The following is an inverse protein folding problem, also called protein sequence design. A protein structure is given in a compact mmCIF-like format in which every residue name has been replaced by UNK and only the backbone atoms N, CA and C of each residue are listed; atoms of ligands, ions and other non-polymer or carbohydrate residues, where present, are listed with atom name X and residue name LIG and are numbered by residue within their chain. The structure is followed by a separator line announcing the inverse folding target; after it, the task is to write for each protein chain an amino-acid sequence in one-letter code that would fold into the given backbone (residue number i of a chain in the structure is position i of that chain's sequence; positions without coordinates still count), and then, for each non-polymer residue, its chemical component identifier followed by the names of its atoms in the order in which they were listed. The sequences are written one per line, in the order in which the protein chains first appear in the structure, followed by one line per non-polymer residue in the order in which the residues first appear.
data_IF_145155770802
#
_entry.id   IF_145155770802
#
_cell.length_a   1.000
_cell.length_b   1.000
_cell.length_c   1.000
_cell.angle_alpha   90.00
_cell.angle_beta   90.00
_cell.angle_gamma   90.00
#
_symmetry.space_group_name_H-M   'P 1'
#
loop_
_entity.id
_entity.type
_entity.pdbx_description
1 polymer ?
#
# COMPACT_ATOMS: atom_id res chain seq x y z
N UNK A 1 71.62 -4.17 28.09
CA UNK A 1 71.69 -2.76 28.85
C UNK A 1 70.43 -2.24 27.09
N UNK A 2 70.86 -2.69 25.95
CA UNK A 2 70.21 -2.12 25.21
C UNK A 2 68.75 -2.22 24.98
N UNK A 3 68.01 -2.97 25.74
CA UNK A 3 66.62 -3.24 25.91
C UNK A 3 66.13 -2.05 27.04
N UNK A 4 66.69 -1.90 27.81
CA UNK A 4 66.40 -0.93 29.16
C UNK A 4 66.73 0.57 28.86
N UNK A 5 67.82 0.87 28.04
CA UNK A 5 68.01 2.47 27.28
C UNK A 5 66.94 2.44 26.11
N UNK A 6 66.59 1.35 25.73
CA UNK A 6 65.59 1.51 24.75
C UNK A 6 64.18 1.83 25.53
N UNK A 7 63.83 0.98 26.57
CA UNK A 7 62.50 1.38 27.32
C UNK A 7 62.24 2.54 28.01
N UNK A 8 63.42 3.31 28.64
CA UNK A 8 63.76 4.82 29.20
C UNK A 8 63.87 6.10 28.37
N UNK A 9 63.97 5.59 27.25
CA UNK A 9 63.84 6.47 25.55
C UNK A 9 62.61 6.51 24.65
N UNK A 10 61.62 5.57 24.98
CA UNK A 10 60.25 5.03 24.73
C UNK A 10 59.02 5.62 25.74
N UNK A 11 59.51 5.61 26.81
CA UNK A 11 58.40 5.86 28.21
C UNK A 11 57.97 7.13 27.85
N UNK A 12 58.60 8.00 28.19
CA UNK A 12 58.07 9.47 28.29
C UNK A 12 56.98 9.85 26.71
N UNK A 13 57.26 8.86 25.98
CA UNK A 13 56.72 9.36 24.61
C UNK A 13 54.93 8.61 24.49
N UNK A 14 55.17 7.26 25.04
CA UNK A 14 54.23 5.93 25.09
C UNK A 14 53.14 6.13 26.39
N UNK A 15 53.64 6.69 27.44
CA UNK A 15 52.86 7.11 28.75
C UNK A 15 51.82 8.40 28.17
N UNK A 16 52.40 9.57 27.34
CA UNK A 16 50.67 10.10 27.32
C UNK A 16 49.70 9.66 26.19
N UNK A 17 50.44 8.92 25.26
CA UNK A 17 49.21 8.36 24.56
C UNK A 17 48.48 6.92 25.37
N UNK A 18 49.11 6.06 26.17
CA UNK A 18 48.11 5.63 27.33
C UNK A 18 47.33 6.15 27.99
N UNK A 19 47.61 7.40 29.13
CA UNK A 19 47.31 8.63 29.66
C UNK A 19 46.13 8.74 28.69
N UNK A 20 46.35 9.47 27.86
CA UNK A 20 45.13 10.06 26.94
C UNK A 20 44.19 9.35 26.31
N UNK A 21 44.54 7.73 25.94
CA UNK A 21 43.70 7.16 25.63
C UNK A 21 42.68 6.44 26.99
N UNK A 22 43.60 6.17 27.90
CA UNK A 22 42.38 5.84 29.34
C UNK A 22 41.54 7.00 29.73
N UNK A 23 42.08 7.89 29.67
CA UNK A 23 41.21 8.96 29.80
C UNK A 23 39.76 9.35 29.53
N UNK A 24 40.80 8.81 28.29
CA UNK A 24 38.71 8.55 26.84
C UNK A 24 38.10 7.61 27.42
N UNK A 25 38.69 6.33 27.72
CA UNK A 25 38.18 5.42 28.41
C UNK A 25 37.31 5.37 29.73
N UNK A 26 37.94 6.15 30.52
CA UNK A 26 37.62 6.41 31.62
C UNK A 26 36.26 7.42 31.57
N UNK A 27 36.38 8.54 30.55
CA UNK A 27 35.02 9.41 30.43
C UNK A 27 33.64 9.04 29.93
N UNK A 28 34.30 7.68 29.17
CA UNK A 28 33.33 6.76 28.43
C UNK A 28 32.55 6.13 29.23
N UNK A 29 33.14 5.24 29.99
CA UNK A 29 32.84 4.63 31.32
C UNK A 29 31.71 5.56 32.16
N UNK A 30 32.31 6.69 32.67
CA UNK A 30 31.49 7.61 33.52
C UNK A 30 30.24 8.07 32.73
N UNK A 31 30.51 8.37 31.70
CA UNK A 31 29.35 8.88 30.48
C UNK A 31 27.84 7.77 30.51
N UNK A 32 28.70 6.63 30.36
CA UNK A 32 27.70 5.01 30.53
C UNK A 32 26.97 5.03 31.44
N UNK A 33 28.03 5.03 32.60
CA UNK A 33 27.54 4.56 33.87
C UNK A 33 26.26 5.90 34.40
N UNK A 34 26.72 7.22 34.07
CA UNK A 34 26.15 8.50 34.28
C UNK A 34 24.58 8.42 33.74
N UNK A 35 24.72 7.47 32.57
CA UNK A 35 23.06 7.70 31.67
C UNK A 35 22.78 6.17 32.20
N UNK A 36 23.30 5.27 32.42
CA UNK A 36 22.68 4.18 33.15
C UNK A 36 22.22 4.44 34.42
N UNK A 37 22.62 5.32 35.33
CA UNK A 37 22.37 5.48 36.76
C UNK A 37 21.10 6.38 36.48
N UNK A 38 20.93 7.66 35.89
CA UNK A 38 19.41 7.62 35.49
C UNK A 38 18.39 6.82 35.01
N UNK A 39 18.43 5.31 35.58
CA UNK A 39 17.61 4.70 35.66
C UNK A 39 16.39 4.59 36.70
N UNK A 40 15.82 5.57 36.12
CA UNK A 40 14.07 5.57 36.36
C UNK A 40 13.23 5.51 35.43
N UNK A 41 12.23 4.22 35.75
CA UNK A 41 11.19 3.73 34.94
C UNK A 41 11.04 3.81 33.54
N UNK A 42 10.44 2.97 33.06
CA UNK A 42 10.27 2.62 31.53
C UNK A 42 9.21 3.29 30.81
N UNK A 43 9.36 3.74 29.79
CA UNK A 43 8.62 4.40 28.61
C UNK A 43 9.07 3.40 27.55
N UNK A 44 8.44 3.01 26.77
CA UNK A 44 9.14 2.21 25.33
C UNK A 44 9.65 3.54 24.38
N UNK A 45 8.81 4.61 24.27
CA UNK A 45 8.87 5.56 22.99
C UNK A 45 10.34 6.32 23.79
N UNK A 46 10.18 6.53 25.01
CA UNK A 46 12.16 7.56 25.08
C UNK A 46 12.78 6.44 24.80
N UNK A 47 13.26 5.38 24.81
CA UNK A 47 14.20 4.31 24.55
C UNK A 47 15.32 4.74 23.19
N UNK A 48 14.20 4.78 21.97
CA UNK A 48 14.68 4.95 20.75
C UNK A 48 15.95 6.07 21.17
N UNK A 49 15.52 7.28 21.03
CA UNK A 49 16.19 8.56 21.14
C UNK A 49 17.03 8.45 21.84
N UNK A 50 16.86 7.82 23.53
CA UNK A 50 18.16 7.36 24.22
C UNK A 50 19.36 6.59 23.76
N UNK A 51 19.18 5.79 23.16
CA UNK A 51 19.74 4.29 21.92
C UNK A 51 20.47 5.42 21.39
N UNK A 52 19.85 5.83 20.29
CA UNK A 52 20.43 7.13 19.08
C UNK A 52 21.76 8.08 19.99
N UNK A 53 21.18 8.64 20.89
CA UNK A 53 21.85 9.58 21.95
C UNK A 53 23.27 8.91 22.55
N UNK A 54 22.92 7.58 22.71
CA UNK A 54 23.90 6.88 23.67
C UNK A 54 25.40 6.36 22.48
N UNK A 55 24.65 5.44 21.08
CA UNK A 55 25.11 5.38 19.96
C UNK A 55 26.25 7.00 19.30
N UNK A 56 25.46 7.75 19.34
CA UNK A 56 26.22 8.99 18.65
C UNK A 56 27.37 9.48 19.72
N UNK A 57 27.18 9.70 21.20
CA UNK A 57 28.12 9.76 22.12
C UNK A 57 29.34 8.86 22.27
N UNK A 58 29.00 7.04 21.58
CA UNK A 58 30.25 6.59 21.31
C UNK A 58 30.97 6.59 20.21
N UNK A 59 30.43 6.69 18.91
CA UNK A 59 31.20 7.02 18.08
C UNK A 59 31.71 8.94 17.95
N UNK A 60 31.16 9.82 18.85
CA UNK A 60 31.86 10.94 18.90
C UNK A 60 33.50 10.41 19.97
N UNK A 61 33.44 9.92 21.03
CA UNK A 61 34.27 9.20 22.14
C UNK A 61 35.26 8.48 21.20
N UNK A 62 34.69 7.80 19.92
CA UNK A 62 35.84 6.58 19.57
C UNK A 62 36.42 7.89 18.05
N UNK A 63 35.44 8.73 17.78
CA UNK A 63 36.39 9.58 16.55
C UNK A 63 37.92 10.20 17.38
N UNK A 64 36.99 10.60 18.65
CA UNK A 64 38.46 11.41 19.32
C UNK A 64 39.59 10.57 19.49
N UNK A 65 39.04 9.88 20.46
CA UNK A 65 40.76 8.69 20.60
C UNK A 65 41.69 8.82 18.86
N UNK A 66 40.79 8.78 18.02
CA UNK A 66 41.91 8.43 16.35
C UNK A 66 42.58 9.64 16.67
N UNK A 67 41.45 10.76 16.63
CA UNK A 67 42.01 12.17 16.21
C UNK A 67 42.99 12.70 16.93
N UNK A 68 43.19 12.39 18.70
CA UNK A 68 43.77 12.65 19.65
C UNK A 68 45.61 11.74 19.29
N UNK A 69 44.91 10.63 19.04
CA UNK A 69 46.73 9.59 18.49
C UNK A 69 47.04 9.97 17.08
N UNK A 70 46.24 10.87 16.39
CA UNK A 70 46.84 11.06 15.44
C UNK A 70 47.88 12.64 15.55
N UNK A 71 47.64 13.63 16.53
CA UNK A 71 48.45 14.53 17.05
C UNK A 71 49.86 14.28 17.51
N UNK A 72 50.12 12.79 18.14
CA UNK A 72 51.18 12.00 18.73
C UNK A 72 52.29 11.72 17.15
N UNK A 73 53.26 12.17 17.74
CA UNK A 73 54.40 12.19 16.19
C UNK A 73 54.51 10.54 15.61
N UNK A 74 54.58 9.67 16.81
CA UNK A 74 54.89 8.49 16.83
C UNK A 74 53.90 7.41 16.23
N UNK A 75 53.03 7.56 16.95
CA UNK A 75 51.62 7.25 16.28
C UNK A 75 50.96 7.49 15.11
N UNK A 76 51.13 8.37 14.57
CA UNK A 76 50.72 9.05 13.91
C UNK A 76 50.49 8.13 12.08
N UNK A 77 51.54 7.64 12.10
CA UNK A 77 51.84 6.71 11.10
C UNK A 77 50.57 5.38 10.90
N UNK A 78 50.59 4.81 12.35
CA UNK A 78 49.25 4.02 12.78
C UNK A 78 48.22 4.36 12.99
N UNK A 79 47.72 5.62 13.80
CA UNK A 79 46.60 6.38 13.70
C UNK A 79 46.30 6.65 12.07
N UNK A 80 46.68 6.98 10.89
CA UNK A 80 46.43 7.08 10.04
C UNK A 80 45.90 6.21 9.14
N UNK A 81 46.58 4.90 9.50
CA UNK A 81 46.01 4.02 8.81
C UNK A 81 44.94 2.74 9.20
N UNK A 82 44.86 3.40 10.85
CA UNK A 82 43.51 2.91 11.54
C UNK A 82 42.73 3.78 11.21
N UNK A 83 42.66 5.19 10.83
CA UNK A 83 41.83 6.06 10.49
C UNK A 83 41.14 5.85 8.90
N UNK A 84 42.06 5.45 7.90
CA UNK A 84 41.80 5.06 6.67
C UNK A 84 40.76 3.95 6.89
N UNK A 85 40.99 2.92 7.51
CA UNK A 85 40.60 1.22 7.80
C UNK A 85 39.55 1.74 8.23
N UNK A 86 38.66 2.21 9.65
CA UNK A 86 37.58 2.62 10.00
C UNK A 86 36.81 3.52 9.17
N UNK A 87 37.67 4.53 8.39
CA UNK A 87 36.59 5.23 7.29
C UNK A 87 36.47 4.27 6.58
N UNK A 88 37.06 3.25 5.69
CA UNK A 88 36.02 2.16 4.58
C UNK A 88 35.24 1.19 5.56
N UNK A 89 35.98 1.13 6.76
CA UNK A 89 34.56 -0.09 7.37
C UNK A 89 32.98 0.74 7.77
N UNK A 90 33.66 2.45 8.27
CA UNK A 90 32.55 2.83 8.60
C UNK A 90 31.39 3.22 7.45
N UNK A 91 32.33 3.64 6.30
CA UNK A 91 31.80 4.20 5.16
C UNK A 91 31.00 2.78 4.59
N UNK A 92 31.45 1.63 4.01
CA UNK A 92 30.88 0.81 4.01
C UNK A 92 29.65 -0.04 4.48
N UNK A 93 29.99 0.18 5.86
CA UNK A 93 28.89 -0.18 6.82
C UNK A 93 27.49 1.18 6.62
N UNK A 94 28.08 2.23 6.39
CA UNK A 94 26.43 3.28 6.16
C UNK A 94 25.70 2.76 5.41
N UNK A 95 26.10 2.60 3.92
CA UNK A 95 26.14 2.19 2.77
C UNK A 95 25.67 1.11 2.52
N UNK A 96 25.96 0.06 3.15
CA UNK A 96 24.87 -1.24 2.92
C UNK A 96 24.00 -1.11 4.13
N UNK A 97 24.21 -0.50 5.11
CA UNK A 97 22.65 -0.71 5.94
C UNK A 97 22.00 0.49 5.51
N UNK A 98 22.21 1.36 5.03
CA UNK A 98 21.45 2.87 4.38
C UNK A 98 20.78 2.59 2.55
N UNK A 99 21.41 1.43 1.94
CA UNK A 99 20.62 0.86 0.72
C UNK A 99 19.79 0.80 0.67
N UNK A 100 18.75 -0.04 1.60
CA UNK A 100 17.09 -0.32 1.37
C UNK A 100 16.36 0.85 1.35
N UNK A 101 16.73 1.85 2.30
CA UNK A 101 16.26 3.08 2.88
C UNK A 101 16.11 3.72 1.32
N UNK A 102 17.49 3.88 0.47
CA UNK A 102 17.65 4.87 -0.46
C UNK A 102 16.76 3.84 -1.68
N UNK A 103 17.06 2.49 -1.57
CA UNK A 103 16.36 1.93 -2.59
C UNK A 103 14.28 2.43 -2.72
N UNK A 104 13.84 2.09 -1.27
CA UNK A 104 12.55 2.29 -1.30
C UNK A 104 12.17 3.49 -1.44
N UNK A 105 13.34 4.61 -1.10
CA UNK A 105 12.76 5.85 -1.79
C UNK A 105 12.57 6.17 -3.45
N UNK A 106 14.27 5.59 -3.72
CA UNK A 106 13.84 5.61 -5.24
C UNK A 106 13.22 4.80 -5.90
N UNK A 107 12.41 3.63 -5.27
CA UNK A 107 11.18 2.92 -5.92
C UNK A 107 9.67 3.80 -5.83
N UNK A 108 9.60 4.07 -4.79
CA UNK A 108 8.24 5.03 -4.45
C UNK A 108 8.67 6.92 -5.45
N UNK A 109 10.01 7.11 -5.71
CA UNK A 109 9.67 8.39 -6.85
C UNK A 109 9.54 7.39 -8.22
N UNK A 110 10.25 6.70 -9.06
CA UNK A 110 9.72 6.21 -9.59
C UNK A 110 8.26 5.25 -9.72
N UNK A 111 7.64 5.22 -9.12
CA UNK A 111 6.16 4.72 -9.20
C UNK A 111 5.09 6.28 -9.32
N UNK A 112 5.33 6.69 -8.44
CA UNK A 112 4.82 8.16 -9.25
C UNK A 112 5.32 9.21 -9.95
N UNK A 113 6.56 8.85 -10.60
CA UNK A 113 6.82 8.98 -12.02
C UNK A 113 6.45 8.39 -13.23
N UNK A 114 6.22 7.18 -13.28
CA UNK A 114 5.20 6.45 -14.13
C UNK A 114 3.68 6.50 -14.19
N UNK A 115 3.54 6.65 -12.77
CA UNK A 115 2.18 6.37 -12.64
C UNK A 115 1.14 5.01 -12.62
N UNK A 116 1.81 4.52 -12.24
CA UNK A 116 1.34 3.20 -12.75
C UNK A 116 -0.48 2.86 -12.07
N UNK A 117 -0.38 3.36 -10.98
CA UNK A 117 -1.53 3.45 -10.27
C UNK A 117 -1.82 4.78 -9.48
N UNK A 118 -2.72 5.01 -8.87
CA UNK A 118 -3.42 6.63 -7.76
C UNK A 118 -3.89 5.99 -6.46
N UNK A 119 -3.49 6.68 -5.81
CA UNK A 119 -4.87 6.50 -4.16
C UNK A 119 -6.14 6.66 -5.12
N UNK A 120 -7.03 5.26 -4.22
CA UNK A 120 -8.38 4.95 -5.01
C UNK A 120 -8.32 3.70 -5.83
N UNK A 121 -7.69 3.40 -6.51
CA UNK A 121 -7.26 2.37 -7.61
C UNK A 121 -7.30 1.06 -6.59
N UNK A 122 -8.17 0.07 -7.19
CA UNK A 122 -7.52 -1.39 -6.92
C UNK A 122 -6.66 -1.93 -7.01
N UNK A 123 -5.92 -2.63 -6.66
CA UNK A 123 -4.20 -3.10 -6.63
C UNK A 123 -4.18 -4.71 -6.28
N UNK A 124 -3.45 -5.27 -6.92
CA UNK A 124 -3.12 -7.06 -6.40
C UNK A 124 -1.85 -6.74 -7.16
N UNK A 125 -0.87 -7.22 -5.71
CA UNK A 125 0.28 -7.77 -5.93
C UNK A 125 1.21 -8.90 -5.31
N UNK A 126 1.10 -10.27 -5.89
CA UNK A 126 1.21 -11.15 -5.42
C UNK A 126 -0.07 -12.00 -4.67
N UNK A 127 0.05 -11.90 -3.40
CA UNK A 127 -1.31 -12.28 -2.73
C UNK A 127 -2.15 -11.33 -2.37
N UNK A 128 -1.78 -10.11 -2.20
CA UNK A 128 -1.97 -8.79 -1.84
C UNK A 128 -3.11 -8.36 -2.22
N UNK A 129 -4.29 -8.40 -2.01
CA UNK A 129 -5.33 -7.37 -2.84
C UNK A 129 -6.17 -6.45 -2.24
N UNK A 130 -6.54 -5.15 -2.42
CA UNK A 130 -6.79 -4.02 -1.68
C UNK A 130 -7.43 -2.98 -2.87
N UNK A 131 -7.14 -1.72 -2.05
CA UNK A 131 -7.62 -0.44 -2.59
C UNK A 131 -6.64 0.38 -1.88
N UNK A 132 -5.82 1.28 -2.90
CA UNK A 132 -4.80 1.85 -2.37
C UNK A 132 -4.92 3.20 -1.24
N UNK A 133 -4.70 3.52 -0.36
CA UNK A 133 -5.02 4.16 0.55
C UNK A 133 -3.96 5.53 1.20
N UNK A 134 -2.75 5.03 0.80
CA UNK A 134 -1.54 5.56 1.02
C UNK A 134 -0.57 5.96 0.25
N UNK A 135 -0.22 6.09 -0.29
CA UNK A 135 1.12 6.49 -0.96
C UNK A 135 2.78 7.20 -0.90
N UNK A 136 3.20 6.75 0.47
CA UNK A 136 3.88 7.00 1.02
C UNK A 136 5.52 7.11 0.27
N UNK A 137 6.41 7.64 1.52
CA UNK A 137 8.08 7.58 0.41
C UNK A 137 8.57 6.31 0.38
N UNK A 138 8.84 5.26 1.69
CA UNK A 138 9.12 4.42 0.88
C UNK A 138 8.27 3.15 1.33
N UNK A 139 6.89 3.42 0.65
CA UNK A 139 5.73 2.18 1.34
C UNK A 139 4.43 2.66 0.67
N UNK A 140 3.80 2.01 -0.33
CA UNK A 140 2.11 1.75 -0.33
C UNK A 140 1.48 1.33 0.68
N UNK A 141 0.31 1.80 1.09
CA UNK A 141 -0.86 0.87 1.76
C UNK A 141 -2.03 0.90 1.38
N UNK A 142 -2.41 -0.42 1.53
CA UNK A 142 -3.28 -1.08 1.10
C UNK A 142 -4.70 -1.09 1.69
N UNK A 143 -5.68 -0.83 1.66
CA UNK A 143 -6.89 -1.22 2.69
C UNK A 143 -7.63 -2.27 2.23
N UNK A 144 -7.31 -3.37 2.51
CA UNK A 144 -8.05 -4.98 2.03
C UNK A 144 -9.30 -4.86 2.56
N UNK A 145 -10.11 -5.89 1.85
CA UNK A 145 -11.69 -6.14 1.76
C UNK A 145 -12.23 -6.34 3.20
N UNK A 146 -10.95 -6.62 3.69
CA UNK A 146 -11.34 -7.19 5.62
C UNK A 146 -11.11 -5.84 6.34
N UNK A 147 -11.16 -4.55 5.39
CA UNK A 147 -11.02 -3.17 5.83
C UNK A 147 -9.44 -3.10 6.77
N UNK A 148 -8.60 -4.19 7.02
CA UNK A 148 -7.11 -4.19 7.24
C UNK A 148 -6.03 -3.33 6.70
N UNK A 149 -4.79 -2.78 6.98
CA UNK A 149 -4.35 -2.02 6.13
C UNK A 149 -3.22 -3.06 6.14
N UNK A 150 -2.64 -3.52 4.89
CA UNK A 150 -1.60 -3.66 4.45
C UNK A 150 -0.53 -2.61 3.99
N UNK A 151 0.61 -2.56 4.77
CA UNK A 151 1.72 -1.77 4.25
C UNK A 151 2.78 -2.49 3.73
N UNK A 152 2.53 -2.13 2.22
CA UNK A 152 3.92 -2.75 1.34
C UNK A 152 5.06 -1.84 1.08
N UNK A 153 6.14 -2.21 0.95
CA UNK A 153 7.38 -1.58 0.71
C UNK A 153 7.61 -1.23 -0.96
N UNK A 154 7.96 0.14 -1.21
CA UNK A 154 8.04 0.51 -2.62
C UNK A 154 8.94 -0.29 -3.32
N UNK A 155 9.92 -0.73 -3.43
CA UNK A 155 10.95 -1.94 -3.28
C UNK A 155 9.89 -3.25 -3.99
N UNK A 156 9.41 -3.82 -2.97
CA UNK A 156 8.49 -4.66 -3.11
C UNK A 156 7.55 -4.45 -4.50
N UNK A 157 6.75 -3.23 -4.79
CA UNK A 157 5.91 -3.46 -5.31
C UNK A 157 6.53 -2.73 -7.35
N UNK A 158 7.98 -2.25 -7.31
CA UNK A 158 8.62 -2.38 -8.47
C UNK A 158 9.66 -3.30 -8.66
N UNK A 159 9.77 -4.82 -7.75
CA UNK A 159 10.04 -6.03 -8.15
C UNK A 159 9.44 -7.15 -8.45
N UNK A 160 7.85 -6.87 -8.17
CA UNK A 160 6.79 -7.59 -8.43
C UNK A 160 6.04 -7.34 -9.62
N UNK A 161 5.13 -7.66 -10.27
CA UNK A 161 4.14 -7.66 -10.78
C UNK A 161 2.60 -6.93 -9.97
N UNK A 162 2.64 -5.80 -10.97
CA UNK A 162 1.58 -5.10 -10.09
C UNK A 162 0.16 -4.92 -11.24
N UNK A 163 -1.08 -5.43 -10.40
CA UNK A 163 -2.08 -5.45 -11.31
C UNK A 163 -3.37 -4.60 -10.71
N UNK A 164 -3.46 -3.94 -11.93
CA UNK A 164 -4.04 -2.60 -11.14
C UNK A 164 -5.72 -2.09 -11.94
N UNK A 165 -7.08 -2.48 -11.16
CA UNK A 165 -8.41 -2.07 -11.99
C UNK A 165 -8.23 -0.84 -11.88
N UNK A 166 -8.34 -0.16 -13.17
CA UNK A 166 -8.43 1.34 -13.60
C UNK A 166 -9.27 1.75 -13.54
N UNK A 167 -9.29 3.21 -13.00
CA UNK A 167 -10.73 4.36 -13.14
C UNK A 167 -11.45 3.89 -14.14
N UNK A 168 -10.97 3.53 -16.00
CA UNK A 168 -11.40 3.49 -16.95
C UNK A 168 -12.27 1.97 -17.19
N UNK A 169 -12.73 1.42 -16.31
CA UNK A 169 -13.21 0.10 -16.53
C UNK A 169 -12.65 -0.96 -16.57
N UNK A 170 -13.35 -1.86 -15.77
CA UNK A 170 -12.49 -3.44 -16.00
C UNK A 170 -13.55 -4.65 -16.74
N UNK A 171 -13.07 -5.49 -16.83
CA UNK A 171 -14.02 -6.60 -16.83
C UNK A 171 -14.09 -7.71 -15.66
N UNK A 172 -15.76 -7.60 -15.60
CA UNK A 172 -16.08 -8.73 -14.42
C UNK A 172 -16.42 -9.81 -14.75
N UNK A 173 -16.02 -10.84 -14.69
CA UNK A 173 -16.39 -12.40 -14.83
C UNK A 173 -16.86 -13.23 -14.13
N UNK A 174 -17.38 -14.32 -13.89
CA UNK A 174 -17.53 -15.44 -13.45
C UNK A 174 -17.39 -16.25 -14.17
N UNK A 175 -17.55 -18.22 -13.50
CA UNK A 175 -17.70 -18.93 -13.86
C UNK A 175 -18.76 -20.16 -13.42
N UNK A 176 -19.21 -20.87 -14.45
CA UNK A 176 -20.03 -21.91 -13.62
C UNK A 176 -19.98 -23.20 -14.54
N UNK A 177 -20.25 -24.08 -14.08
CA UNK A 177 -20.44 -25.65 -14.82
C UNK A 177 -21.22 -25.88 -14.52
N UNK A 178 -22.17 -26.66 -15.91
CA UNK A 178 -22.93 -27.26 -16.17
C UNK A 178 -23.13 -28.22 -16.92
N UNK A 179 -23.67 -29.28 -16.55
CA UNK A 179 -23.98 -30.55 -17.35
C UNK A 179 -24.00 -30.77 -18.69
N UNK A 180 -24.07 -31.77 -19.28
CA UNK A 180 -23.98 -31.93 -20.53
C UNK A 180 -25.34 -32.06 -21.40
N UNK A 181 -26.28 -32.26 -20.47
CA UNK A 181 -27.57 -32.65 -20.78
C UNK A 181 -28.11 -31.01 -21.23
N UNK A 182 -27.70 -30.14 -20.74
CA UNK A 182 -28.06 -28.81 -21.12
C UNK A 182 -27.28 -28.34 -22.59
N UNK A 183 -28.64 -27.60 -22.78
CA UNK A 183 -28.16 -27.40 -24.45
C UNK A 183 -27.16 -25.87 -24.47
N UNK A 184 -25.96 -26.13 -24.93
CA UNK A 184 -25.40 -24.71 -25.26
C UNK A 184 -25.78 -23.56 -25.33
N UNK A 185 -26.92 -23.63 -26.15
CA UNK A 185 -27.44 -22.97 -27.27
C UNK A 185 -28.43 -21.80 -26.21
N UNK A 186 -29.05 -22.20 -25.17
CA UNK A 186 -30.02 -22.19 -24.49
C UNK A 186 -29.10 -21.56 -23.18
N UNK A 187 -28.78 -22.32 -22.37
CA UNK A 187 -27.25 -21.56 -21.76
C UNK A 187 -26.33 -20.11 -22.11
N UNK A 188 -25.91 -20.29 -22.92
CA UNK A 188 -25.22 -19.02 -23.37
C UNK A 188 -26.07 -17.99 -23.57
N UNK A 189 -27.06 -17.97 -24.13
CA UNK A 189 -28.37 -17.16 -23.98
C UNK A 189 -28.97 -16.66 -22.28
N UNK A 190 -29.22 -17.13 -21.96
CA UNK A 190 -29.49 -17.24 -20.60
C UNK A 190 -28.48 -16.54 -19.49
N UNK A 191 -27.04 -17.02 -20.12
CA UNK A 191 -25.61 -16.19 -19.16
C UNK A 191 -25.71 -14.81 -19.31
N UNK A 192 -25.96 -14.25 -21.24
CA UNK A 192 -25.67 -13.20 -21.47
C UNK A 192 -26.58 -12.27 -21.13
N UNK A 193 -27.89 -13.16 -21.05
CA UNK A 193 -29.03 -12.16 -20.36
C UNK A 193 -28.87 -11.61 -19.08
N UNK A 194 -28.12 -12.52 -18.43
CA UNK A 194 -27.38 -12.10 -16.93
C UNK A 194 -26.66 -10.98 -16.80
N UNK A 195 -25.76 -11.25 -17.66
CA UNK A 195 -24.59 -9.92 -17.91
C UNK A 195 -25.05 -9.00 -17.88
N UNK A 196 -25.92 -8.27 -19.13
CA UNK A 196 -26.97 -7.41 -19.12
C UNK A 196 -27.98 -6.87 -18.20
N UNK A 197 -28.47 -7.88 -17.42
CA UNK A 197 -29.06 -7.50 -16.22
C UNK A 197 -27.81 -7.09 -15.16
N UNK A 198 -27.04 -7.58 -14.93
CA UNK A 198 -25.74 -7.36 -13.88
C UNK A 198 -25.37 -6.03 -14.20
N UNK A 199 -25.75 -5.19 -15.71
CA UNK A 199 -25.42 -3.76 -15.98
C UNK A 199 -24.25 -4.02 -16.07
N UNK A 200 -23.84 -4.86 -16.87
CA UNK A 200 -21.87 -5.23 -17.58
C UNK A 200 -22.80 -4.55 -19.17
N UNK A 201 -21.30 -3.91 -19.95
CA UNK A 201 -21.57 -3.54 -21.38
C UNK A 201 -20.46 -4.50 -21.66
N UNK A 202 -21.05 -4.72 -22.82
CA UNK A 202 -20.66 -5.63 -24.22
C UNK A 202 -20.26 -7.10 -23.40
N UNK A 203 -21.05 -7.78 -23.15
CA UNK A 203 -21.25 -8.87 -22.45
C UNK A 203 -20.93 -10.09 -23.49
N UNK A 204 -20.15 -11.10 -22.81
CA UNK A 204 -19.69 -11.88 -23.91
C UNK A 204 -19.32 -13.33 -22.80
N UNK A 205 -19.72 -14.60 -23.83
CA UNK A 205 -19.55 -16.14 -22.92
C UNK A 205 -19.04 -16.89 -23.76
N UNK A 206 -17.59 -17.16 -22.72
CA UNK A 206 -17.03 -18.50 -23.78
C UNK A 206 -17.07 -19.91 -23.15
N UNK A 207 -16.92 -20.78 -23.96
CA UNK A 207 -16.61 -22.30 -23.24
C UNK A 207 -15.25 -22.26 -22.67
N UNK A 208 -14.79 -22.48 -21.63
CA UNK A 208 -13.53 -22.72 -20.98
C UNK A 208 -12.85 -23.85 -21.07
N UNK A 209 -13.04 -24.65 -20.74
CA UNK A 209 -13.49 -26.24 -20.76
C UNK A 209 -14.59 -27.04 -20.76
N UNK A 210 -14.49 -28.41 -21.70
CA UNK A 210 -15.46 -29.91 -21.56
C UNK A 210 -14.61 -30.52 -20.92
N UNK A 211 -15.18 -30.66 -19.22
CA UNK A 211 -14.43 -31.29 -18.34
C UNK A 211 -15.30 -32.99 -18.59
N UNK A 212 -14.97 -33.65 -17.43
CA UNK A 212 -15.28 -34.88 -17.46
C UNK A 212 -16.97 -35.23 -17.41
N UNK A 213 -17.23 -34.28 -16.35
CA UNK A 213 -19.12 -34.25 -16.48
C UNK A 213 -19.76 -33.06 -16.39
N UNK A 214 -18.98 -32.09 -17.30
CA UNK A 214 -19.32 -30.78 -16.97
C UNK A 214 -18.70 -30.12 -18.12
N UNK A 215 -19.61 -28.79 -18.77
CA UNK A 215 -18.99 -27.89 -19.28
C UNK A 215 -18.58 -26.33 -18.75
N UNK A 216 -17.69 -26.42 -18.84
CA UNK A 216 -17.19 -24.94 -17.87
C UNK A 216 -17.65 -23.42 -18.77
N UNK A 217 -18.42 -22.57 -18.26
CA UNK A 217 -18.50 -21.29 -19.11
C UNK A 217 -18.02 -20.64 -18.13
N UNK A 218 -17.36 -19.18 -19.15
CA UNK A 218 -17.19 -17.65 -18.53
C UNK A 218 -18.11 -17.15 -19.00
N UNK A 219 -18.77 -16.40 -17.99
CA UNK A 219 -19.20 -15.23 -18.83
C UNK A 219 -18.36 -14.19 -18.32
N UNK A 220 -18.57 -13.09 -18.64
CA UNK A 220 -18.01 -11.69 -18.71
C UNK A 220 -18.63 -10.52 -19.54
N UNK A 221 -18.75 -9.34 -19.24
CA UNK A 221 -18.68 -7.64 -19.39
C UNK A 221 -17.81 -7.20 -19.13
N UNK A 222 -18.19 -5.78 -19.50
CA UNK A 222 -17.14 -4.36 -19.19
C UNK A 222 -18.21 -3.88 -18.06
N UNK A 223 -17.03 -3.25 -16.95
CA UNK A 223 -17.65 -2.92 -16.05
C UNK A 223 -16.93 -1.30 -15.53
N UNK A 224 -17.69 -0.14 -16.17
CA UNK A 224 -16.91 1.31 -15.97
C UNK A 224 -16.84 1.28 -15.08
N UNK A 225 -17.71 1.38 -13.95
CA UNK A 225 -17.57 2.25 -13.05
C UNK A 225 -17.06 1.25 -11.84
N UNK A 226 -15.90 1.26 -11.30
CA UNK A 226 -14.73 0.35 -10.42
C UNK A 226 -15.01 0.31 -9.00
N UNK A 227 -15.28 1.41 -8.90
CA UNK A 227 -15.50 1.82 -7.71
C UNK A 227 -16.56 0.81 -6.17
N UNK A 228 -17.75 0.08 -7.09
CA UNK A 228 -18.62 -1.18 -6.67
C UNK A 228 -18.19 -1.92 -7.05
N UNK A 229 -16.79 -2.29 -7.03
CA UNK A 229 -16.40 -3.70 -8.19
C UNK A 229 -16.26 -5.42 -7.66
N UNK A 230 -16.72 -4.92 -5.98
CA UNK A 230 -16.86 -6.24 -5.35
C UNK A 230 -18.59 -6.37 -5.83
N UNK A 231 -19.37 -5.53 -5.10
CA UNK A 231 -21.06 -5.67 -5.20
C UNK A 231 -21.19 -6.12 -6.58
N UNK A 232 -20.45 -5.47 -8.12
CA UNK A 232 -20.47 -6.17 -9.50
C UNK A 232 -20.36 -7.42 -9.75
N UNK A 233 -19.31 -7.75 -8.67
CA UNK A 233 -19.17 -9.41 -8.75
C UNK A 233 -19.99 -10.31 -8.45
N UNK A 234 -20.78 -9.69 -7.28
CA UNK A 234 -21.66 -10.32 -6.17
C UNK A 234 -22.79 -10.32 -6.98
N UNK A 235 -23.21 -9.16 -7.74
CA UNK A 235 -24.80 -9.23 -8.70
C UNK A 235 -24.50 -9.98 -9.90
N UNK A 236 -23.34 -10.10 -10.41
CA UNK A 236 -23.18 -10.76 -11.73
C UNK A 236 -23.06 -12.37 -11.38
N UNK A 237 -23.12 -12.68 -10.02
CA UNK A 237 -23.40 -14.36 -9.49
C UNK A 237 -24.58 -14.20 -9.69
N UNK A 238 -25.44 -13.67 -8.79
CA UNK A 238 -26.59 -13.41 -8.45
C UNK A 238 -27.60 -13.50 -9.70
N UNK A 239 -27.52 -12.84 -11.07
CA UNK A 239 -28.06 -12.64 -11.95
C UNK A 239 -28.08 -14.08 -13.38
N UNK A 240 -26.52 -14.28 -12.59
CA UNK A 240 -26.18 -15.55 -13.02
C UNK A 240 -27.12 -16.85 -12.73
N UNK A 241 -27.20 -17.22 -11.47
CA UNK A 241 -28.03 -17.75 -10.88
C UNK A 241 -29.74 -17.33 -11.17
N UNK A 242 -30.14 -16.29 -10.89
CA UNK A 242 -31.47 -15.61 -11.37
C UNK A 242 -31.97 -16.46 -12.65
N UNK A 243 -31.12 -16.05 -13.93
CA UNK A 243 -31.09 -16.40 -15.25
C UNK A 243 -31.26 -17.47 -15.30
N UNK A 244 -30.18 -18.74 -14.70
CA UNK A 244 -29.54 -19.88 -15.12
C UNK A 244 -31.39 -21.03 -14.50
N UNK A 245 -32.05 -20.00 -13.39
CA UNK A 245 -32.36 -20.91 -12.94
C UNK A 245 -34.39 -20.80 -13.48
N UNK A 246 -34.66 -19.26 -14.07
CA UNK A 246 -35.99 -18.93 -14.82
C UNK A 246 -35.96 -19.54 -16.38
N UNK A 247 -34.56 -19.79 -16.92
CA UNK A 247 -34.28 -20.32 -17.70
C UNK A 247 -34.38 -22.19 -17.60
N UNK A 248 -34.66 -22.86 -16.59
CA UNK A 248 -35.17 -24.38 -16.38
C UNK A 248 -33.86 -25.04 -16.50
N UNK A 249 -32.32 -24.43 -16.20
CA UNK A 249 -31.13 -25.39 -16.27
C UNK A 249 -30.76 -25.26 -14.83
N UNK A 250 -30.72 -26.91 -14.59
CA UNK A 250 -30.23 -27.43 -13.77
C UNK A 250 -28.58 -26.82 -12.98
N UNK A 251 -28.27 -26.30 -11.78
CA UNK A 251 -27.23 -25.98 -11.38
C UNK A 251 -26.45 -26.82 -10.37
N UNK A 252 -26.06 -27.97 -10.85
CA UNK A 252 -25.49 -29.20 -9.92
C UNK A 252 -24.40 -29.67 -9.98
N UNK A 253 -23.57 -29.63 -8.94
CA UNK A 253 -22.25 -30.44 -8.75
C UNK A 253 -22.03 -31.26 -9.75
N UNK A 254 -20.87 -31.26 -10.07
CA UNK A 254 -20.44 -32.53 -10.94
C UNK A 254 -19.98 -33.66 -10.04
N UNK A 255 -19.58 -33.39 -8.85
CA UNK A 255 -19.66 -34.54 -7.73
C UNK A 255 -20.96 -34.74 -6.94
N UNK A 256 -22.12 -34.23 -7.55
CA UNK A 256 -23.65 -34.47 -6.86
C UNK A 256 -24.05 -36.12 -7.05
N UNK A 257 -23.20 -37.21 -6.04
CA UNK A 257 -24.37 -38.03 -5.77
C UNK A 257 -25.30 -38.61 -5.34
N UNK A 258 -26.69 -38.48 -5.85
CA UNK A 258 -27.98 -38.13 -5.05
C UNK A 258 -28.43 -39.60 -4.55
N UNK A 259 -28.31 -40.07 -3.70
CA UNK A 259 -29.18 -40.53 -2.67
C UNK A 259 -30.25 -39.99 -1.63
N UNK A 260 -31.90 -39.15 -1.78
CA UNK A 260 -32.15 -39.02 -0.30
C UNK A 260 -33.91 -39.97 -0.80
N UNK A 261 -34.13 -40.70 -0.47
CA UNK A 261 -35.38 -40.96 0.06
C UNK A 261 -35.88 -40.27 0.48
N UNK A 262 -37.19 -38.91 0.72
CA UNK A 262 -37.92 -38.36 1.45
C UNK A 262 -39.48 -38.58 0.63
N UNK A 263 -39.60 -39.02 1.72
CA UNK A 263 -41.09 -38.92 2.11
C UNK A 263 -42.29 -37.56 1.79
N UNK A 264 -42.95 -37.13 0.54
CA UNK A 264 -43.47 -36.48 0.56
C UNK A 264 -44.03 -35.01 1.71
N UNK A 265 -42.92 -34.17 2.05
CA UNK A 265 -42.87 -32.93 2.70
C UNK A 265 -41.27 -32.34 2.48
N UNK A 266 -41.73 -31.35 2.07
CA UNK A 266 -40.39 -30.38 0.84
C UNK A 266 -40.34 -30.24 2.30
N UNK A 267 -38.53 -29.74 2.28
CA UNK A 267 -37.20 -29.86 3.03
C UNK A 267 -35.92 -28.35 2.14
N UNK A 268 -36.75 -28.06 1.54
CA UNK A 268 -36.30 -26.76 0.63
C UNK A 268 -37.25 -25.22 1.17
N UNK A 269 -36.60 -24.24 2.21
CA UNK A 269 -37.52 -22.76 1.51
C UNK A 269 -37.88 -22.67 0.25
N UNK A 270 -39.24 -22.14 1.28
CA UNK A 270 -40.01 -22.29 -0.32
C UNK A 270 -39.71 -20.91 -0.29
N UNK A 271 -38.41 -20.49 -1.53
CA UNK A 271 -38.15 -19.47 -2.22
C UNK A 271 -39.16 -18.49 -2.69
N UNK A 272 -40.52 -17.76 -1.94
CA UNK A 272 -40.48 -16.34 -2.37
C UNK A 272 -39.60 -15.77 -2.78
N UNK A 273 -39.42 -15.26 -4.00
CA UNK A 273 -38.70 -14.41 -4.83
C UNK A 273 -39.80 -13.03 -4.09
N UNK A 274 -38.79 -12.96 -2.67
CA UNK A 274 -39.24 -11.42 -2.66
C UNK A 274 -38.81 -10.22 -4.03
N UNK A 275 -39.85 -10.24 -4.16
CA UNK A 275 -39.61 -9.33 -5.70
C UNK A 275 -38.85 -7.97 -4.68
N UNK A 276 -37.66 -7.57 -5.49
CA UNK A 276 -36.80 -6.67 -4.90
C UNK A 276 -37.72 -5.89 -4.13
N UNK A 277 -37.28 -5.77 -2.98
CA UNK A 277 -38.01 -4.32 -2.22
C UNK A 277 -37.28 -3.70 -2.60
N UNK A 278 -37.29 -2.57 -3.60
CA UNK A 278 -36.20 -1.70 -4.23
C UNK A 278 -35.22 -1.30 -2.52
N UNK A 279 -34.44 -1.71 -2.77
CA UNK A 279 -33.80 -1.33 -1.14
C UNK A 279 -33.36 0.24 -1.36
N UNK A 280 -34.03 1.30 -0.81
CA UNK A 280 -33.75 2.80 -0.91
C UNK A 280 -32.15 3.02 -0.80
N UNK A 281 -32.10 3.88 -2.62
CA UNK A 281 -31.10 4.47 -2.84
C UNK A 281 -29.75 5.25 -1.96
N UNK A 282 -29.83 4.92 -0.85
CA UNK A 282 -28.92 5.85 0.55
C UNK A 282 -28.44 4.49 1.77
N UNK A 283 -28.71 3.79 1.65
CA UNK A 283 -27.97 2.67 2.07
C UNK A 283 -26.16 2.20 1.77
N UNK A 284 -25.17 2.63 2.62
CA UNK A 284 -23.78 2.56 2.14
C UNK A 284 -23.80 0.93 1.78
N UNK A 285 -23.11 1.19 0.64
CA UNK A 285 -22.50 0.31 -0.51
C UNK A 285 -21.46 -0.69 0.62
N UNK A 286 -21.36 -2.12 1.06
CA UNK A 286 -20.11 -2.62 1.36
C UNK A 286 -18.73 -2.12 1.32
N UNK A 287 -18.32 -1.63 0.17
CA UNK A 287 -16.95 -1.25 -0.40
C UNK A 287 -17.33 0.09 0.55
N UNK A 288 -17.98 0.99 0.77
CA UNK A 288 -17.55 1.99 1.54
C UNK A 288 -17.46 2.14 2.76
N UNK A 289 -18.04 0.64 3.39
CA UNK A 289 -17.82 0.16 4.84
C UNK A 289 -16.55 -0.59 4.71
N UNK A 290 -15.74 -0.71 3.72
CA UNK A 290 -14.49 -1.94 3.88
C UNK A 290 -13.37 -1.12 3.01
N UNK A 291 -13.54 0.40 2.54
CA UNK A 291 -12.64 0.79 1.65
C UNK A 291 -12.74 2.08 2.20
N UNK A 292 -13.88 2.68 3.26
CA UNK A 292 -13.39 4.15 3.94
C UNK A 292 -12.46 5.18 4.11
N UNK A 293 -11.16 4.63 4.31
CA UNK A 293 -10.07 5.45 4.57
C UNK A 293 -9.19 5.40 3.17
N UNK A 294 -9.68 4.69 2.37
CA UNK A 294 -9.01 4.75 0.64
C UNK A 294 -9.80 5.64 -0.16
N UNK A 295 -11.31 5.41 0.30
CA UNK A 295 -12.04 6.42 -0.29
C UNK A 295 -11.46 8.11 0.26
N UNK A 296 -11.43 8.29 1.41
CA UNK A 296 -10.95 9.33 2.33
C UNK A 296 -9.84 9.98 1.36
N UNK A 297 -8.72 9.18 1.35
CA UNK A 297 -7.55 9.47 0.70
C UNK A 297 -7.80 9.39 -0.67
N UNK A 298 -8.61 8.85 -1.29
CA UNK A 298 -8.61 9.19 -3.12
C UNK A 298 -9.55 10.80 -2.64
N UNK A 299 -10.40 11.03 -2.15
CA UNK A 299 -11.11 12.70 -2.31
C UNK A 299 -10.25 13.80 -2.05
N UNK A 300 -9.18 13.44 -0.41
CA UNK A 300 -8.24 14.11 -0.61
C UNK A 300 -7.23 14.59 -1.47
N UNK A 301 -6.88 13.05 -2.64
CA UNK A 301 -5.85 13.75 -3.46
C UNK A 301 -6.48 14.03 -4.55
N UNK A 302 -7.98 14.13 -4.98
CA UNK A 302 -8.62 14.82 -5.90
C UNK A 302 -8.85 16.50 -5.32
N UNK A 303 -9.11 16.60 -4.44
CA UNK A 303 -9.58 17.97 -3.52
C UNK A 303 -7.71 18.90 -3.72
N UNK A 304 -6.69 18.52 -3.48
CA UNK A 304 -5.43 18.58 -3.96
C UNK A 304 -4.58 18.98 -5.11
N UNK A 305 -5.58 18.08 -6.15
CA UNK A 305 -4.78 17.79 -7.48
C UNK A 305 -5.89 19.48 -8.45
N UNK A 306 -7.30 19.21 -7.96
CA UNK A 306 -8.17 21.08 -8.18
C UNK A 306 -8.01 22.00 -7.65
N UNK A 307 -7.29 22.40 -6.53
CA UNK A 307 -6.23 23.20 -6.17
C UNK A 307 -5.26 23.75 -6.58
N UNK A 308 -4.44 22.98 -7.32
CA UNK A 308 -3.46 23.17 -7.71
C UNK A 308 -3.40 23.75 -9.08
N UNK A 309 -4.61 22.65 -9.90
CA UNK A 309 -5.59 23.10 -11.08
C UNK A 309 -5.80 24.59 -11.25
N UNK A 310 -6.53 24.66 -10.14
CA UNK A 310 -7.18 26.32 -10.14
C UNK A 310 -5.74 27.39 -9.85
N UNK A 311 -4.93 27.10 -9.03
CA UNK A 311 -3.67 28.04 -8.84
C UNK A 311 -2.63 27.60 -10.01
N UNK A 312 -2.97 27.20 -11.20
CA UNK A 312 -2.15 27.26 -12.35
C UNK A 312 -3.22 27.65 -13.06
N UNK A 313 -4.37 27.65 -13.29
CA UNK A 313 -4.82 28.74 -14.19
C UNK A 313 -5.29 29.93 -13.94
N UNK A 314 -5.56 30.38 -12.31
CA UNK A 314 -5.20 31.55 -12.16
C UNK A 314 -4.61 32.21 -12.37
N UNK A 315 -2.99 31.53 -12.67
CA UNK A 315 -1.83 32.48 -12.74
C UNK A 315 -1.67 33.01 -14.61
N UNK A 316 -2.37 31.75 -15.21
CA UNK A 316 -2.12 31.73 -16.58
C UNK A 316 -3.31 32.89 -17.12
N UNK A 317 -4.15 32.96 -16.19
CA UNK A 317 -5.45 34.05 -16.40
C UNK A 317 -5.51 35.46 -16.11
N UNK A 318 -3.73 35.93 -15.67
CA UNK A 318 -3.37 37.01 -15.18
C UNK A 318 -2.17 37.27 -16.41
N UNK A 319 -1.91 36.44 -17.32
CA UNK A 319 -0.85 36.23 -18.25
C UNK A 319 -1.68 36.69 -19.51
N UNK A 320 -2.85 36.13 -19.82
CA UNK A 320 -3.26 35.76 -21.11
C UNK A 320 -4.20 36.79 -21.82
N UNK A 321 -4.55 37.40 -23.06
CA UNK A 321 -5.68 38.15 -24.10
C UNK A 321 -6.90 37.52 -23.60
N UNK A 322 -7.72 38.58 -23.75
CA UNK A 322 -9.83 38.80 -23.45
C UNK A 322 -10.08 37.75 -24.27
N UNK A 323 -9.85 37.01 -25.08
CA UNK A 323 -10.27 35.91 -25.74
C UNK A 323 -10.51 34.33 -24.87
N UNK A 324 -9.22 34.00 -24.93
CA UNK A 324 -8.64 32.88 -23.97
C UNK A 324 -9.01 33.18 -22.79
N UNK A 325 -9.83 34.52 -22.09
CA UNK A 325 -9.74 34.54 -20.64
C UNK A 325 -11.18 34.27 -20.55
N UNK A 326 -12.21 33.85 -21.29
CA UNK A 326 -13.56 33.98 -21.15
C UNK A 326 -13.13 32.33 -20.85
N UNK A 327 -12.91 31.61 -21.33
CA UNK A 327 -12.60 30.43 -21.53
C UNK A 327 -11.88 29.86 -20.35
N UNK A 328 -10.86 30.18 -20.22
CA UNK A 328 -10.08 29.77 -18.58
C UNK A 328 -11.03 30.37 -17.49
N UNK A 329 -12.08 31.62 -17.81
CA UNK A 329 -12.75 31.76 -16.35
C UNK A 329 -13.98 31.01 -16.47
N UNK A 330 -14.32 30.39 -17.43
CA UNK A 330 -15.56 28.96 -17.08
C UNK A 330 -15.20 27.79 -16.77
N UNK A 331 -13.55 27.71 -17.63
CA UNK A 331 -13.22 26.48 -16.87
C UNK A 331 -13.26 26.45 -15.23
N UNK A 332 -12.49 27.87 -14.89
CA UNK A 332 -12.14 28.10 -12.97
C UNK A 332 -13.75 27.62 -12.62
N UNK A 333 -14.80 28.42 -12.60
CA UNK A 333 -15.73 28.06 -12.87
C UNK A 333 -15.76 26.32 -12.59
N UNK A 334 -15.83 26.15 -13.51
CA UNK A 334 -16.21 24.70 -13.07
C UNK A 334 -16.02 23.54 -12.21
N UNK A 335 -14.03 23.85 -11.84
CA UNK A 335 -13.07 23.63 -11.30
C UNK A 335 -13.53 23.56 -9.77
N UNK A 336 -13.98 24.83 -9.65
CA UNK A 336 -14.34 25.74 -8.14
C UNK A 336 -15.71 24.94 -7.90
N UNK A 337 -16.58 24.61 -8.48
CA UNK A 337 -17.81 23.92 -8.45
C UNK A 337 -17.54 22.44 -7.99
N UNK A 338 -16.30 21.45 -8.82
CA UNK A 338 -16.28 20.29 -8.58
C UNK A 338 -15.22 20.15 -7.38
N UNK A 339 -14.43 21.54 -6.60
CA UNK A 339 -14.11 21.42 -5.41
C UNK A 339 -15.12 21.51 -4.39
N UNK A 340 -15.61 22.34 -4.06
CA UNK A 340 -16.71 22.14 -3.55
C UNK A 340 -17.93 21.49 -3.27
N UNK A 341 -17.75 20.94 -4.44
CA UNK A 341 -18.62 19.15 -4.42
C UNK A 341 -17.80 17.91 -3.42
N UNK A 342 -16.41 17.85 -3.55
CA UNK A 342 -15.75 17.38 -2.88
C UNK A 342 -15.81 17.61 -1.50
N UNK A 343 -15.45 19.10 -0.99
CA UNK A 343 -15.10 19.46 0.60
C UNK A 343 -16.84 18.96 1.09
N UNK A 344 -17.66 18.75 0.28
CA UNK A 344 -19.00 18.98 1.03
C UNK A 344 -19.30 17.56 1.32
N UNK A 345 -18.51 16.07 0.67
CA UNK A 345 -18.46 15.33 0.43
C UNK A 345 -17.41 14.32 1.55
N UNK A 346 -16.52 15.60 1.77
CA UNK A 346 -15.33 15.10 2.68
C UNK A 346 -15.57 15.26 3.73
N UNK A 347 -16.94 17.09 4.34
CA UNK A 347 -17.82 16.89 5.12
C UNK A 347 -18.42 16.00 6.09
N UNK A 348 -19.00 15.26 4.93
CA UNK A 348 -19.96 14.31 5.37
C UNK A 348 -19.76 13.26 5.75
N UNK A 349 -18.28 13.01 5.46
CA UNK A 349 -17.68 11.50 5.84
C UNK A 349 -17.00 11.56 7.13
N UNK A 350 -16.23 12.54 7.65
CA UNK A 350 -15.74 12.71 9.44
C UNK A 350 -16.33 11.86 10.15
N UNK A 351 -15.73 10.91 10.48
CA UNK A 351 -15.65 10.26 11.75
C UNK A 351 -16.26 10.93 13.21
N UNK A 352 -16.83 10.94 14.00
CA UNK A 352 -16.50 11.25 15.44
C UNK A 352 -15.60 10.80 16.29
N UNK A 353 -14.68 10.27 15.80
CA UNK A 353 -13.42 9.65 16.41
C UNK A 353 -12.29 10.90 16.54
N UNK A 354 -12.14 11.96 15.90
CA UNK A 354 -10.90 12.58 16.20
C UNK A 354 -11.39 13.54 17.34
N UNK A 355 -12.14 13.71 18.21
CA UNK A 355 -12.55 13.94 19.53
C UNK A 355 -11.54 13.71 20.59
N UNK A 356 -10.94 12.28 20.27
CA UNK A 356 -10.27 11.86 21.67
C UNK A 356 -8.80 11.07 21.27
N UNK A 357 -7.91 12.52 21.02
CA UNK A 357 -6.90 12.22 21.31
C UNK A 357 -5.66 13.59 22.32
#
# INVERSE_FOLDING_TARGET
MHFVEYLEKSLPYVLPALLAAAGCALVFLLVQWMLAARRKEIDPGRNVRRQLVRLLLTAIVLASVVLIMSFIKQTRESATVLAGLLGIVFSAAITISSATFISNAMAGLMLRAVRNFRVGDYVRVGDHFGRVSERGLFHVELQTEDRDLATLPNLYLVSKPVTVVRASGTIVSTTVSLGYDESHVKVEAALQEAAIAAALEEPFVYILELGDYSITYRIAGFLPEVKRLLSARSRLRTCVLDALHAADVEIVSPMFMNQRQLSQTAVAPASKVVSATTVSSEEATPEDIMFDKAERAEQLESHGKLSEDITNLESQLAATDEAKRKELESTLKQLRGQRDAVDQSLADSVPQEEERE
#
